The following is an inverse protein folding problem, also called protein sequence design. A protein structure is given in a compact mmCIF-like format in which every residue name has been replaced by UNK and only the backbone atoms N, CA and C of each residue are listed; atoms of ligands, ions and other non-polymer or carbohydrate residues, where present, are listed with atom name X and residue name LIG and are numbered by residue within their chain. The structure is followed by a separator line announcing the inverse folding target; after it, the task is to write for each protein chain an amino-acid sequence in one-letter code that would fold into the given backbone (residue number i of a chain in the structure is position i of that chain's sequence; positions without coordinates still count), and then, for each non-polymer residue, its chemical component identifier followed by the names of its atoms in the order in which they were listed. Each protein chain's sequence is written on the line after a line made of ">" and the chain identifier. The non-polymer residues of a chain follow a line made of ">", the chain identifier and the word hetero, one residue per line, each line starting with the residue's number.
data_IF_262338669493
#
_entry.id   IF_262338669493
#
_cell.length_a   1.000
_cell.length_b   1.000
_cell.length_c   1.000
_cell.angle_alpha   90.00
_cell.angle_beta   90.00
_cell.angle_gamma   90.00
#
_symmetry.space_group_name_H-M   'P 1'
#
loop_
_entity.id
_entity.type
_entity.pdbx_description
1 polymer ?
#
# COMPACT_ATOMS: atom_id res chain seq x y z
N UNK A 1 27.97 6.12 5.09
CA UNK A 1 26.88 5.45 4.22
C UNK A 1 26.20 4.01 4.50
N UNK A 2 25.13 4.21 5.03
CA UNK A 2 24.59 2.79 5.70
C UNK A 2 24.65 1.49 4.56
N UNK A 3 24.29 0.51 5.36
CA UNK A 3 24.45 -0.55 4.62
C UNK A 3 22.40 -0.71 3.96
N UNK A 4 21.41 -0.23 4.69
CA UNK A 4 20.18 0.12 4.06
C UNK A 4 21.13 1.53 2.99
N UNK A 5 21.08 2.06 3.12
CA UNK A 5 21.62 3.34 1.92
C UNK A 5 21.83 3.12 1.22
N UNK A 6 22.77 2.09 1.20
CA UNK A 6 23.46 1.47 -0.18
C UNK A 6 22.43 0.76 -1.10
N UNK A 7 21.98 -0.20 -0.36
CA UNK A 7 21.54 -1.47 -0.91
C UNK A 7 20.15 -0.56 -1.49
N UNK A 8 19.44 0.47 -0.91
CA UNK A 8 18.15 1.25 -1.72
C UNK A 8 18.69 2.27 -2.46
N UNK A 9 19.75 3.11 -2.57
CA UNK A 9 20.22 3.95 -3.86
C UNK A 9 20.71 2.82 -5.07
N UNK A 10 21.12 1.74 -4.67
CA UNK A 10 21.83 0.61 -6.02
C UNK A 10 20.31 0.14 -6.88
N UNK A 11 19.04 -0.04 -5.73
CA UNK A 11 17.86 -0.21 -6.39
C UNK A 11 17.27 0.78 -7.43
N UNK A 12 17.28 1.76 -6.76
CA UNK A 12 16.47 3.38 -7.05
C UNK A 12 17.33 3.25 -8.01
N UNK A 13 18.51 3.38 -8.39
CA UNK A 13 19.11 4.25 -9.70
C UNK A 13 19.04 2.84 -10.76
N UNK A 14 19.07 1.54 -10.15
CA UNK A 14 19.16 0.12 -11.42
C UNK A 14 17.63 0.49 -12.45
N UNK A 15 16.32 1.05 -11.57
CA UNK A 15 14.81 1.44 -11.92
C UNK A 15 14.77 2.73 -12.58
N UNK A 16 15.89 3.17 -12.67
CA UNK A 16 15.79 4.28 -12.92
C UNK A 16 14.83 5.59 -12.24
N UNK A 17 14.99 5.35 -11.03
CA UNK A 17 14.02 6.01 -9.60
C UNK A 17 15.03 7.44 -9.42
N UNK A 18 15.09 8.55 -9.94
CA UNK A 18 16.40 9.55 -9.02
C UNK A 18 15.24 9.78 -7.18
N UNK A 19 16.20 9.81 -6.57
CA UNK A 19 15.93 10.40 -5.37
C UNK A 19 16.56 11.38 -4.85
N UNK A 20 16.13 12.59 -3.91
CA UNK A 20 16.88 13.53 -3.30
C UNK A 20 17.28 13.76 -1.80
N UNK A 21 18.44 14.10 -1.42
CA UNK A 21 18.65 13.74 -0.23
C UNK A 21 17.50 13.72 0.55
N UNK A 22 17.10 14.66 0.40
CA UNK A 22 16.31 14.62 1.73
C UNK A 22 14.86 13.67 1.94
N UNK A 23 14.54 13.33 0.77
CA UNK A 23 13.91 11.87 0.64
C UNK A 23 14.39 10.91 1.07
N UNK A 24 15.65 10.63 0.63
CA UNK A 24 16.48 9.58 1.09
C UNK A 24 17.08 9.60 2.87
N UNK A 25 16.94 10.94 3.29
CA UNK A 25 17.40 10.78 4.71
C UNK A 25 15.83 10.53 5.68
N UNK A 26 14.53 11.19 5.06
CA UNK A 26 12.93 10.63 5.56
C UNK A 26 12.81 9.54 5.38
N UNK A 27 13.41 8.82 4.31
CA UNK A 27 13.42 7.09 4.41
C UNK A 27 14.33 6.18 5.42
N UNK A 28 15.38 7.19 5.83
CA UNK A 28 16.05 6.37 6.63
C UNK A 28 16.23 6.37 8.18
N UNK A 29 15.48 8.06 8.55
CA UNK A 29 14.99 8.32 9.59
C UNK A 29 13.30 7.25 9.85
N UNK A 30 12.81 6.59 8.98
CA UNK A 30 11.56 6.11 8.93
C UNK A 30 12.02 4.81 9.31
N UNK A 31 12.75 4.33 8.80
CA UNK A 31 13.64 2.85 8.82
C UNK A 31 14.22 2.77 10.44
N UNK A 32 14.94 3.73 10.79
CA UNK A 32 15.64 3.48 12.23
C UNK A 32 14.58 3.15 13.35
N UNK A 33 13.46 4.31 12.72
CA UNK A 33 12.04 4.00 14.13
C UNK A 33 11.62 2.44 13.96
N UNK A 34 11.65 2.30 12.87
CA UNK A 34 10.78 0.96 12.39
C UNK A 34 11.99 -0.60 12.85
N UNK A 35 13.15 -0.07 12.84
CA UNK A 35 13.96 -1.36 13.19
C UNK A 35 13.64 -0.71 15.32
N UNK A 36 13.89 0.02 15.36
CA UNK A 36 13.54 0.25 16.99
C UNK A 36 12.67 -0.08 17.78
N UNK A 37 11.41 0.30 17.05
CA UNK A 37 10.02 -0.49 17.53
C UNK A 37 9.83 -1.79 17.30
N UNK A 38 10.21 -2.21 16.29
CA UNK A 38 10.31 -3.94 15.98
C UNK A 38 10.84 -4.63 16.98
N UNK A 39 11.65 -4.24 17.99
CA UNK A 39 12.54 -4.70 18.87
C UNK A 39 11.52 -5.41 20.02
N UNK A 40 10.61 -4.60 20.03
CA UNK A 40 9.42 -4.72 21.14
C UNK A 40 7.99 -4.87 20.51
N UNK A 41 7.70 -4.84 19.62
CA UNK A 41 6.22 -5.04 19.12
C UNK A 41 5.96 -5.91 17.68
N UNK A 42 7.08 -6.12 17.15
CA UNK A 42 6.51 -7.15 16.07
C UNK A 42 5.93 -6.41 14.67
N UNK A 43 6.23 -5.38 14.50
CA UNK A 43 5.63 -5.02 13.47
C UNK A 43 6.01 -5.38 12.07
N UNK A 44 7.31 -6.10 11.66
CA UNK A 44 7.30 -6.32 10.69
C UNK A 44 7.80 -7.80 11.05
N UNK A 45 8.49 -8.74 9.78
CA UNK A 45 9.51 -10.32 10.22
C UNK A 45 10.85 -9.39 9.34
N UNK A 46 10.60 -8.47 8.77
CA UNK A 46 11.62 -8.02 7.55
C UNK A 46 12.45 -6.85 8.20
N UNK A 47 13.78 -7.12 8.83
CA UNK A 47 14.56 -6.39 9.69
C UNK A 47 15.83 -6.58 8.90
N UNK A 48 16.34 -6.87 8.35
CA UNK A 48 17.86 -6.67 8.01
C UNK A 48 17.88 -5.75 6.74
N UNK A 49 18.77 -5.06 6.99
CA UNK A 49 18.82 -3.55 5.88
C UNK A 49 18.55 -4.33 4.89
N UNK A 50 19.09 -4.78 3.98
CA UNK A 50 19.12 -5.09 2.48
C UNK A 50 17.45 -5.89 2.18
N UNK A 51 16.97 -6.79 3.21
CA UNK A 51 15.67 -7.10 3.01
C UNK A 51 14.30 -5.72 2.81
N UNK A 52 15.14 -4.67 3.81
CA UNK A 52 14.21 -4.16 4.25
C UNK A 52 13.98 -2.91 3.36
N UNK A 53 15.35 -2.42 2.74
CA UNK A 53 15.76 -1.71 1.48
C UNK A 53 14.91 -2.11 0.30
N UNK A 54 15.16 -3.49 -0.13
CA UNK A 54 14.41 -4.22 -1.10
C UNK A 54 12.87 -4.39 -1.11
N UNK A 55 12.16 -4.72 0.29
CA UNK A 55 11.19 -5.38 0.16
C UNK A 55 9.97 -4.55 1.06
N UNK A 56 10.63 -3.40 1.55
CA UNK A 56 9.70 -2.29 2.37
C UNK A 56 9.53 -1.19 1.38
N UNK A 57 10.94 -0.33 1.35
CA UNK A 57 10.88 0.75 0.34
C UNK A 57 10.94 0.93 -1.49
N UNK A 58 11.89 -0.13 -1.87
CA UNK A 58 12.20 -0.30 -3.23
C UNK A 58 10.81 -0.93 -4.26
N UNK A 59 10.20 -2.06 -3.11
CA UNK A 59 8.78 -2.76 -3.75
C UNK A 59 7.85 -1.31 -3.70
N UNK A 60 7.99 -0.63 -2.50
CA UNK A 60 6.82 0.36 -2.49
C UNK A 60 6.87 1.22 -3.52
N UNK A 61 7.87 1.72 -3.98
CA UNK A 61 8.22 2.91 -4.79
C UNK A 61 8.32 2.86 -5.98
N UNK A 62 8.29 1.69 -6.45
CA UNK A 62 8.40 0.96 -7.95
C UNK A 62 7.30 1.43 -8.91
N UNK A 63 5.99 1.55 -8.40
CA UNK A 63 5.03 1.73 -8.73
C UNK A 63 4.31 3.21 -9.11
N UNK A 64 5.40 4.34 -8.22
CA UNK A 64 4.54 5.29 -7.95
C UNK A 64 4.71 6.09 -9.33
N UNK A 65 4.81 5.70 -10.57
CA UNK A 65 4.26 6.64 -11.74
C UNK A 65 3.05 6.01 -12.48
N UNK A 66 2.05 5.12 -11.95
CA UNK A 66 0.74 4.78 -11.55
C UNK A 66 -0.58 5.76 -10.99
N UNK A 67 0.37 6.37 -9.85
CA UNK A 67 -0.45 7.59 -9.46
C UNK A 67 -0.29 8.76 -9.84
N UNK A 68 -1.82 9.48 -10.09
CA UNK A 68 -2.15 10.64 -10.78
C UNK A 68 -0.99 11.75 -9.83
N UNK A 69 -0.87 12.81 -10.55
CA UNK A 69 -0.39 13.83 -10.09
C UNK A 69 -1.62 14.22 -9.01
N UNK A 70 -1.16 15.03 -7.73
CA UNK A 70 -2.08 15.73 -6.85
C UNK A 70 -3.43 14.37 -5.93
N UNK A 71 -3.16 13.34 -6.76
CA UNK A 71 -4.12 12.30 -5.83
C UNK A 71 -4.28 12.18 -4.48
N UNK A 72 -5.54 12.04 -4.22
CA UNK A 72 -5.78 11.04 -2.97
C UNK A 72 -5.30 9.51 -2.62
N UNK A 73 -4.83 9.28 -1.76
CA UNK A 73 -4.13 7.87 -1.97
C UNK A 73 -4.63 7.30 -0.38
N UNK A 74 -5.14 6.41 -0.59
CA UNK A 74 -5.37 5.63 1.03
C UNK A 74 -4.64 3.86 0.97
N UNK A 75 -4.23 3.95 1.82
CA UNK A 75 -3.97 2.51 2.22
C UNK A 75 -4.46 1.59 2.85
N UNK A 76 -5.11 0.29 2.24
CA UNK A 76 -5.62 -0.54 2.94
C UNK A 76 -5.74 -1.86 4.14
N UNK A 77 -5.10 -1.74 5.28
CA UNK A 77 -3.55 -2.63 6.02
C UNK A 77 -2.62 -1.88 5.59
N UNK A 78 -2.64 -0.83 6.05
CA UNK A 78 -0.91 -0.05 6.02
C UNK A 78 0.24 -0.82 6.96
N UNK A 79 0.00 -1.21 8.22
CA UNK A 79 0.60 -1.94 8.41
C UNK A 79 1.25 -1.68 9.50
N UNK A 80 2.92 -1.63 9.05
CA UNK A 80 3.65 -0.92 9.43
C UNK A 80 4.17 0.43 8.61
N UNK A 81 2.93 0.91 7.55
CA UNK A 81 3.41 2.31 6.74
C UNK A 81 3.63 1.68 5.72
N UNK A 82 3.65 0.08 5.17
CA UNK A 82 4.18 0.07 3.51
C UNK A 82 2.60 -0.75 2.80
N UNK A 83 2.89 0.13 1.85
CA UNK A 83 3.44 1.02 0.63
C UNK A 83 3.42 2.39 0.97
N UNK A 84 2.47 3.21 1.88
CA UNK A 84 1.96 3.95 1.58
C UNK A 84 2.90 4.82 1.98
N UNK A 85 3.75 5.11 2.85
CA UNK A 85 4.83 5.85 3.54
C UNK A 85 5.93 5.92 2.49
N UNK A 86 6.89 4.95 1.91
CA UNK A 86 7.28 5.19 1.06
C UNK A 86 7.08 5.88 -0.09
N UNK A 87 6.04 5.69 -0.78
CA UNK A 87 5.13 6.52 -1.95
C UNK A 87 4.91 7.74 -1.42
N UNK A 88 4.57 8.42 -0.47
CA UNK A 88 4.31 9.55 -0.12
C UNK A 88 6.10 10.44 0.42
N UNK A 89 7.13 9.84 0.66
CA UNK A 89 8.65 10.38 0.60
C UNK A 89 8.77 10.68 -0.94
N UNK A 90 8.43 10.40 -2.08
CA UNK A 90 8.54 10.15 -3.34
C UNK A 90 7.41 11.12 -3.71
N UNK A 91 6.60 10.95 -3.18
CA UNK A 91 5.40 11.94 -3.95
C UNK A 91 4.89 13.18 -3.23
N UNK A 92 5.74 13.94 -2.93
CA UNK A 92 5.10 14.88 -1.77
C UNK A 92 3.64 15.96 -2.39
N UNK A 93 3.25 15.54 -3.50
CA UNK A 93 1.84 16.13 -4.08
C UNK A 93 1.11 15.51 -4.04
N UNK A 94 1.16 13.69 -3.16
CA UNK A 94 -0.15 13.14 -2.96
C UNK A 94 -0.52 13.52 -1.47
N UNK A 95 -2.10 13.50 -1.33
CA UNK A 95 -2.45 13.36 -0.08
C UNK A 95 -2.57 11.96 0.16
N UNK A 96 -2.28 11.25 1.62
CA UNK A 96 -1.73 10.36 1.92
C UNK A 96 -2.74 9.77 3.53
N UNK A 97 -3.21 8.98 3.28
CA UNK A 97 -4.13 8.15 4.13
C UNK A 97 -4.37 6.75 4.70
N UNK A 98 -3.52 6.21 5.97
CA UNK A 98 -3.31 4.95 6.54
C UNK A 98 -4.32 4.37 7.18
N UNK A 99 -4.79 3.40 6.55
CA UNK A 99 -5.80 2.57 7.71
C UNK A 99 -5.33 1.30 7.79
N UNK A 100 -5.43 1.27 9.10
CA UNK A 100 -4.96 0.30 9.82
C UNK A 100 -6.07 -0.06 11.20
N UNK A 101 -6.23 -1.10 11.49
CA UNK A 101 -6.99 -1.40 12.69
C UNK A 101 -6.21 -2.01 14.00
N UNK A 102 -4.79 -2.23 13.81
CA UNK A 102 -4.17 -2.04 15.38
C UNK A 102 -3.57 -0.74 15.56
N UNK A 103 -4.00 -0.78 16.91
CA UNK A 103 -3.71 0.54 17.75
C UNK A 103 -1.99 0.80 17.77
N UNK A 104 -1.43 -0.60 17.71
CA UNK A 104 0.04 -0.60 18.45
C UNK A 104 0.36 -0.06 16.54
N UNK A 105 0.41 -0.29 15.69
CA UNK A 105 0.46 0.04 14.12
C UNK A 105 0.40 1.44 13.87
N UNK A 106 -0.82 2.07 14.27
CA UNK A 106 -1.18 3.54 13.77
C UNK A 106 -0.38 4.05 14.88
N UNK A 107 -0.17 3.90 15.46
CA UNK A 107 0.85 4.97 16.81
C UNK A 107 1.96 4.71 16.26
N UNK A 108 2.86 4.07 16.23
CA UNK A 108 4.13 3.39 15.22
C UNK A 108 3.88 4.89 14.24
N UNK A 109 2.99 4.31 13.20
CA UNK A 109 2.65 4.82 12.09
C UNK A 109 2.65 6.77 12.12
N UNK A 110 2.09 7.15 13.11
CA UNK A 110 2.06 8.32 13.87
C UNK A 110 3.37 8.90 14.22
N UNK A 111 3.84 8.39 14.88
CA UNK A 111 5.24 8.80 15.33
C UNK A 111 6.20 8.72 14.35
N UNK A 112 6.90 7.59 13.39
CA UNK A 112 7.67 7.55 12.84
C UNK A 112 7.51 8.06 11.40
N UNK A 113 6.30 8.60 10.82
CA UNK A 113 5.90 9.42 9.95
C UNK A 113 6.25 11.08 10.41
N UNK A 114 6.31 11.33 11.92
CA UNK A 114 5.79 12.46 12.61
C UNK A 114 7.98 13.05 12.79
N UNK A 115 8.43 12.19 12.85
CA UNK A 115 10.03 12.07 12.77
C UNK A 115 10.47 11.87 11.91
N UNK A 116 10.46 11.70 10.66
CA UNK A 116 10.80 11.57 8.81
C UNK A 116 9.93 13.10 8.53
N UNK A 117 9.31 13.75 9.46
CA UNK A 117 8.63 15.00 8.41
C UNK A 117 7.98 14.97 7.13
N UNK A 118 6.76 13.73 7.57
CA UNK A 118 6.26 12.81 6.30
C UNK A 118 4.70 13.33 7.08
N UNK A 119 3.67 13.75 6.03
CA UNK A 119 2.30 14.24 6.24
C UNK A 119 1.47 12.40 5.51
N UNK A 120 1.15 12.24 6.84
CA UNK A 120 -0.01 10.85 6.34
C UNK A 120 -0.98 11.00 7.72
N UNK A 121 -1.68 11.26 7.01
CA UNK A 121 -3.41 10.88 7.53
C UNK A 121 -3.18 9.41 8.12
N UNK A 122 -3.39 9.20 9.30
CA UNK A 122 -3.89 7.91 10.00
C UNK A 122 -4.95 7.71 10.93
N UNK A 123 -5.66 6.53 10.22
CA UNK A 123 -7.12 5.78 10.23
C UNK A 123 -7.19 4.75 11.22
N UNK A 124 -7.25 4.89 12.52
CA UNK A 124 -7.06 3.70 13.48
C UNK A 124 -8.86 2.98 13.51
N UNK A 125 -9.13 2.10 12.40
CA UNK A 125 -10.21 1.37 12.05
C UNK A 125 -10.34 0.33 10.93
N UNK A 126 -11.24 -0.36 10.76
CA UNK A 126 -10.90 -1.74 9.71
C UNK A 126 -11.66 -0.76 8.68
N UNK A 127 -11.13 -1.39 7.46
CA UNK A 127 -11.43 -0.87 6.25
C UNK A 127 -13.13 -0.63 5.80
N UNK A 128 -13.50 -1.84 5.71
CA UNK A 128 -15.14 -1.86 5.94
C UNK A 128 -15.95 -1.37 6.79
N UNK A 129 -15.43 -0.87 7.69
CA UNK A 129 -16.52 0.13 8.74
C UNK A 129 -15.91 1.66 7.83
N UNK A 130 -14.71 2.12 7.30
CA UNK A 130 -14.61 3.27 7.33
C UNK A 130 -15.16 3.39 5.58
N UNK A 131 -15.24 2.44 4.89
CA UNK A 131 -16.29 2.58 3.44
C UNK A 131 -17.17 2.55 3.76
N UNK A 132 -17.90 2.51 4.84
CA UNK A 132 -19.68 3.04 5.20
C UNK A 132 -19.83 4.46 5.44
N UNK A 133 -18.78 5.25 5.39
CA UNK A 133 -18.60 6.92 5.96
C UNK A 133 -18.89 7.63 4.70
N UNK A 134 -18.38 8.67 5.01
CA UNK A 134 -18.34 10.06 3.99
C UNK A 134 -17.14 9.53 3.15
N UNK A 135 -16.33 8.72 3.47
CA UNK A 135 -14.69 8.28 3.00
C UNK A 135 -14.94 7.37 1.44
N UNK A 136 -16.35 6.82 1.69
CA UNK A 136 -17.07 5.82 0.57
C UNK A 136 -16.49 6.47 -0.96
N UNK A 137 -15.85 5.86 -1.39
CA UNK A 137 -15.74 6.19 -3.03
C UNK A 137 -14.96 7.52 -2.96
N UNK A 138 -14.34 7.90 -2.16
CA UNK A 138 -13.56 9.42 -1.96
C UNK A 138 -12.09 9.26 -2.71
N UNK A 139 -11.12 8.24 -2.98
CA UNK A 139 -10.17 8.31 -3.14
C UNK A 139 -10.03 8.02 -4.59
N UNK A 140 -8.98 8.91 -5.02
CA UNK A 140 -8.43 8.66 -6.30
C UNK A 140 -7.45 6.92 -6.66
N UNK A 141 -6.64 7.03 -5.56
CA UNK A 141 -5.88 5.40 -5.52
C UNK A 141 -5.88 5.33 -3.92
N UNK A 142 -6.42 3.60 -4.42
CA UNK A 142 -6.12 3.21 -3.26
C UNK A 142 -5.04 1.78 -3.39
N UNK A 143 -4.18 1.43 -2.38
CA UNK A 143 -2.95 1.06 -2.40
C UNK A 143 -2.78 -0.09 -1.51
N UNK A 144 -3.06 -1.45 -1.54
CA UNK A 144 -2.32 -2.45 -0.70
C UNK A 144 -1.73 -3.67 -0.63
N UNK A 145 -1.23 -4.11 0.21
CA UNK A 145 -0.27 -4.73 0.10
C UNK A 145 -0.26 -5.93 1.07
N UNK A 146 0.26 -7.32 0.87
CA UNK A 146 -0.10 -8.47 2.11
C UNK A 146 -1.08 -8.67 3.26
N UNK A 147 -2.50 -7.99 2.61
CA UNK A 147 -3.53 -8.31 3.65
C UNK A 147 -4.01 -9.50 3.48
N UNK A 148 -4.28 -10.04 2.22
CA UNK A 148 -5.26 -11.03 2.26
C UNK A 148 -5.50 -11.74 0.77
N UNK A 149 -6.21 -12.56 0.55
CA UNK A 149 -6.40 -13.02 -1.20
C UNK A 149 -7.56 -11.62 -1.77
N UNK A 150 -6.73 -12.11 -3.20
CA UNK A 150 -7.33 -10.73 -4.06
C UNK A 150 -8.86 -10.53 -4.20
N UNK A 151 -9.79 -11.54 -3.86
CA UNK A 151 -11.13 -11.61 -3.96
C UNK A 151 -11.75 -10.79 -2.82
N UNK A 152 -11.24 -10.98 -1.33
CA UNK A 152 -11.28 -10.53 -0.10
C UNK A 152 -10.39 -8.91 -0.14
N UNK A 153 -9.20 -8.82 -0.43
CA UNK A 153 -8.88 -7.57 -0.79
C UNK A 153 -9.90 -6.38 -1.83
N UNK A 154 -10.05 -6.89 -2.78
CA UNK A 154 -10.64 -6.38 -3.83
C UNK A 154 -12.46 -5.69 -2.91
N UNK A 155 -12.89 -6.35 -2.12
CA UNK A 155 -14.21 -5.85 -1.37
C UNK A 155 -13.73 -4.95 -0.45
N UNK A 156 -12.82 -5.06 0.03
CA UNK A 156 -11.91 -3.90 1.12
C UNK A 156 -11.87 -2.42 0.69
N UNK A 157 -11.27 -2.61 -0.80
CA UNK A 157 -10.52 -1.75 -1.09
C UNK A 157 -11.31 -0.76 -2.33
N UNK A 158 -12.03 -1.97 -3.35
CA UNK A 158 -12.79 -0.89 -3.93
C UNK A 158 -14.05 0.10 -3.74
N UNK A 159 -14.53 -0.14 -2.71
CA UNK A 159 -15.36 0.59 -2.17
C UNK A 159 -15.06 2.05 -1.47
N UNK A 160 -13.75 2.21 -1.57
CA UNK A 160 -12.90 3.55 -0.93
C UNK A 160 -12.44 4.20 -2.13
N UNK A 161 -12.17 3.52 -3.38
CA UNK A 161 -11.94 4.22 -5.00
C UNK A 161 -12.89 4.98 -5.17
N UNK A 162 -13.21 6.20 -5.83
CA UNK A 162 -14.02 6.67 -6.38
C UNK A 162 -14.27 5.97 -8.26
N UNK A 163 -15.11 5.85 -8.54
CA UNK A 163 -15.38 5.87 -9.87
C UNK A 163 -14.66 6.43 -10.81
N UNK A 164 -13.91 5.80 -12.15
CA UNK A 164 -12.44 5.91 -12.93
C UNK A 164 -10.93 5.70 -11.51
N UNK A 165 -10.74 6.19 -10.26
CA UNK A 165 -9.81 5.64 -9.85
C UNK A 165 -9.52 4.68 -10.16
N UNK A 166 -7.91 3.97 -8.78
CA UNK A 166 -7.37 2.61 -9.12
C UNK A 166 -6.79 2.03 -8.11
N UNK A 167 -7.12 1.01 -8.05
CA UNK A 167 -6.77 0.04 -6.74
C UNK A 167 -5.45 -0.75 -7.76
N UNK A 168 -4.69 -0.48 -6.94
CA UNK A 168 -2.72 -0.93 -6.57
C UNK A 168 -2.56 -2.30 -5.69
N UNK A 169 -3.27 -3.94 -6.53
CA UNK A 169 -2.74 -4.71 -5.44
C UNK A 169 -1.07 -5.30 -5.46
N UNK A 170 -0.52 -5.14 -4.34
CA UNK A 170 0.47 -5.78 -4.37
C UNK A 170 1.22 -7.41 -3.71
N UNK A 171 1.62 -7.59 -5.29
CA UNK A 171 1.12 -9.14 -5.18
C UNK A 171 2.70 -10.27 -5.23
N UNK A 172 2.66 -11.55 -4.72
CA UNK A 172 4.06 -12.19 -5.37
C UNK A 172 3.27 -12.82 -5.83
N UNK A 173 3.19 -14.10 -6.33
CA UNK A 173 2.45 -15.10 -7.30
C UNK A 173 1.25 -14.62 -7.20
N UNK A 174 0.28 -14.22 -8.28
CA UNK A 174 -0.88 -13.70 -8.46
C UNK A 174 -1.30 -14.68 -9.59
N UNK A 175 -1.29 -15.28 -10.41
CA UNK A 175 -2.10 -15.65 -11.39
C UNK A 175 -3.60 -16.53 -11.10
N UNK A 176 -3.21 -17.43 -9.75
CA UNK A 176 -4.09 -18.12 -9.26
C UNK A 176 -5.44 -17.24 -8.55
N UNK A 177 -4.89 -16.21 -7.94
CA UNK A 177 -5.76 -15.16 -7.13
C UNK A 177 -6.54 -14.73 -8.18
N UNK A 178 -6.02 -14.09 -9.17
CA UNK A 178 -6.36 -13.50 -10.02
C UNK A 178 -7.69 -14.26 -10.65
N UNK A 179 -7.75 -15.49 -11.09
CA UNK A 179 -8.34 -16.48 -11.77
C UNK A 179 -9.64 -16.87 -10.60
N UNK A 180 -9.31 -16.61 -9.65
CA UNK A 180 -10.01 -16.78 -8.59
C UNK A 180 -10.77 -15.32 -8.42
N UNK A 181 -10.45 -14.55 -8.41
CA UNK A 181 -10.99 -13.01 -8.12
C UNK A 181 -12.01 -12.72 -9.34
N UNK A 182 -12.27 -13.27 -10.31
CA UNK A 182 -13.31 -12.69 -11.19
C UNK A 182 -14.23 -11.99 -11.04
N UNK A 183 -15.17 -13.23 -10.26
CA UNK A 183 -16.54 -12.73 -10.09
C UNK A 183 -16.38 -11.46 -8.55
N UNK A 184 -15.51 -11.24 -7.92
CA UNK A 184 -15.31 -10.32 -7.14
C UNK A 184 -14.94 -8.74 -7.86
N UNK A 185 -14.17 -9.12 -8.82
CA UNK A 185 -13.46 -8.06 -9.57
C UNK A 185 -14.99 -7.54 -10.32
N UNK A 186 -15.31 -8.08 -11.32
CA UNK A 186 -16.82 -7.69 -11.93
C UNK A 186 -17.64 -7.22 -11.27
N UNK A 187 -17.85 -7.69 -9.91
CA UNK A 187 -19.38 -7.22 -9.20
C UNK A 187 -18.77 -5.48 -8.16
N UNK A 188 -17.50 -5.33 -7.95
CA UNK A 188 -17.21 -4.47 -7.55
C UNK A 188 -16.74 -3.37 -8.44
N UNK A 189 -16.63 -3.49 -10.16
CA UNK A 189 -16.34 -2.80 -10.96
C UNK A 189 -14.75 -2.57 -11.73
N UNK A 190 -13.99 -3.55 -10.72
CA UNK A 190 -12.81 -3.55 -10.86
C UNK A 190 -12.23 -4.42 -12.46
N UNK A 191 -11.52 -3.95 -13.21
CA UNK A 191 -11.27 -4.32 -14.94
C UNK A 191 -9.69 -4.06 -14.76
N UNK A 192 -8.67 -5.16 -14.59
CA UNK A 192 -7.14 -4.65 -14.62
C UNK A 192 -6.46 -4.24 -15.90
N UNK A 193 -6.04 -3.33 -15.75
CA UNK A 193 -5.45 -2.50 -16.96
C UNK A 193 -3.72 -2.57 -17.02
N UNK A 194 -2.92 -3.30 -16.00
CA UNK A 194 -1.59 -3.00 -16.46
C UNK A 194 -1.51 -3.79 -14.59
N UNK A 195 -0.19 -4.67 -15.28
CA UNK A 195 0.73 -5.92 -14.43
C UNK A 195 1.97 -5.18 -14.30
N UNK A 196 2.63 -4.31 -13.46
CA UNK A 196 4.27 -3.86 -13.13
C UNK A 196 4.73 -4.84 -12.34
N UNK A 197 5.85 -5.78 -13.08
CA UNK A 197 7.15 -6.91 -12.03
C UNK A 197 7.77 -5.76 -11.85
N UNK A 198 8.27 -6.27 -10.46
CA UNK A 198 9.20 -5.46 -9.67
C UNK A 198 10.91 -5.60 -10.77
N UNK A 199 11.39 -4.75 -11.03
CA UNK A 199 12.51 -4.92 -11.78
C UNK A 199 13.46 -4.90 -10.88
N UNK A 200 13.94 -6.57 -10.15
CA UNK A 200 14.70 -6.71 -9.39
C UNK A 200 14.79 -8.24 -9.63
N UNK A 201 16.06 -9.05 -10.54
CA UNK A 201 16.41 -10.31 -10.69
C UNK A 201 16.22 -11.26 -9.16
N UNK A 202 15.12 -12.52 -9.38
CA UNK A 202 15.29 -13.20 -8.16
C UNK A 202 14.49 -12.64 -6.95
N UNK A 203 13.19 -11.63 -7.33
CA UNK A 203 12.35 -10.86 -6.66
C UNK A 203 10.92 -11.04 -7.12
N UNK A 204 9.95 -12.32 -7.19
CA UNK A 204 9.03 -12.01 -8.01
C UNK A 204 7.76 -11.62 -6.95
N UNK A 205 8.04 -10.27 -7.86
CA UNK A 205 6.51 -9.69 -6.92
C UNK A 205 5.90 -8.63 -7.85
N UNK A 206 5.01 -8.29 -8.19
CA UNK A 206 3.86 -7.66 -8.77
C UNK A 206 3.13 -6.39 -8.31
N UNK A 207 2.63 -5.54 -9.39
CA UNK A 207 1.57 -4.41 -8.86
C UNK A 207 0.55 -4.72 -9.76
N UNK A 208 -0.59 -5.25 -9.32
CA UNK A 208 -2.08 -5.39 -9.87
C UNK A 208 -2.64 -4.17 -10.18
N UNK A 209 -2.67 -3.60 -10.96
CA UNK A 209 -3.61 -2.31 -11.69
C UNK A 209 -5.01 -2.08 -12.19
N UNK A 210 -5.62 -2.04 -11.04
CA UNK A 210 -7.28 -2.22 -11.44
C UNK A 210 -7.61 -0.88 -11.43
N UNK A 211 -8.74 -0.37 -12.16
CA UNK A 211 -9.63 0.41 -13.31
C UNK A 211 -11.09 0.22 -12.35
N UNK A 212 -11.03 1.33 -11.49
CA UNK A 212 -12.62 1.14 -11.32
C UNK A 212 -13.68 1.86 -12.19
N UNK A 213 -14.47 1.11 -12.59
CA UNK A 213 -15.19 1.50 -13.82
C UNK A 213 -16.67 1.98 -14.21
N UNK A 214 -16.79 1.82 -12.38
CA UNK A 214 -18.28 2.05 -11.94
C UNK A 214 -18.46 2.05 -10.22
N UNK A 215 -19.67 2.65 -10.17
CA UNK A 215 -20.03 2.93 -8.57
C UNK A 215 -20.14 1.14 -7.70
N UNK A 216 -19.58 0.98 -6.48
CA UNK A 216 -20.02 -0.14 -5.75
C UNK A 216 -21.21 0.06 -5.63
N UNK A 217 -21.77 -1.30 -5.38
CA UNK A 217 -23.57 -1.51 -5.01
C UNK A 217 -23.50 -1.24 -3.41
N UNK A 218 -24.43 -0.57 -2.71
CA UNK A 218 -24.32 -0.26 -1.16
C UNK A 218 -24.12 -1.11 -0.40
N UNK A 219 -24.90 -2.67 -0.95
CA UNK A 219 -24.13 -3.48 0.20
C UNK A 219 -22.77 -4.02 0.05
N UNK A 220 -22.07 -3.36 -0.62
CA UNK A 220 -20.30 -3.44 -0.10
C UNK A 220 -20.33 -2.23 0.44
N UNK A 221 -18.66 -2.49 1.16
CA UNK A 221 -18.39 -4.14 1.71
C UNK A 221 -18.85 -4.72 2.74
N UNK A 222 -19.45 -5.57 2.50
CA UNK A 222 -19.66 -6.26 3.73
C UNK A 222 -18.96 -6.64 4.99
N UNK A 223 -19.56 -7.20 6.26
CA UNK A 223 -18.50 -7.24 7.54
C UNK A 223 -18.19 -8.20 6.82
N UNK A 224 -16.79 -7.73 7.85
CA UNK A 224 -14.89 -8.92 7.48
C UNK A 224 -15.56 -10.43 7.72
N UNK A 225 -16.46 -10.45 8.65
CA UNK A 225 -16.87 -12.00 8.88
C UNK A 225 -16.87 -12.67 7.17
N UNK A 226 -17.78 -12.15 6.97
CA UNK A 226 -18.65 -12.48 6.13
C UNK A 226 -17.88 -12.44 4.47
N UNK A 227 -17.09 -11.44 4.64
CA UNK A 227 -16.22 -11.82 3.42
C UNK A 227 -14.99 -12.40 3.35
N UNK A 228 -14.67 -13.07 4.29
CA UNK A 228 -13.85 -14.06 4.90
C UNK A 228 -14.44 -15.22 4.45
N UNK A 229 -15.34 -15.63 5.07
CA UNK A 229 -16.64 -16.85 5.62
C UNK A 229 -16.75 -16.85 3.70
N UNK A 230 -17.36 -16.09 3.22
CA UNK A 230 -17.70 -16.47 1.69
C UNK A 230 -17.39 -15.07 0.61
N UNK A 231 -16.05 -15.33 0.20
CA UNK A 231 -15.31 -14.62 -0.53
C UNK A 231 -16.35 -14.71 -2.01
N UNK A 232 -16.83 -13.22 -2.27
CA UNK A 232 -17.13 -12.92 -4.06
C UNK A 232 -16.89 -14.28 -4.95
#
# INVERSE_FOLDING_TARGET
>A
MSEFERGLMTLLAQAGQAVTKRQFSAMEIYYNELVEVNRTHNLTAVTSPEDAALRHFFDSIVPQALIPRGASVVDVGSGAGFPLVPLKIMREDISATAVESAGKKCAFIERATAAAGVAVTVRCSRAEELARTELRESFDVCVSRAVAQLRVLAELCAPLVKPGGLFLAYKGDYAQELAEAEHALSALWLRLEETVKMPCEGYAHHVLAFRKTGACAAKYPRRYAQIVKSPL
#
